data_IF_274910969014
#
_entry.id   IF_274910969014
#
_cell.length_a   1.000
_cell.length_b   1.000
_cell.length_c   1.000
_cell.angle_alpha   90.00
_cell.angle_beta   90.00
_cell.angle_gamma   90.00
#
_symmetry.space_group_name_H-M   'P 1'
#
loop_
_entity.id
_entity.type
_entity.pdbx_description
1 polymer ?
#
# COMPACT_ATOMS: atom_id res chain seq x y z
N UNK A 1 -0.12 6.76 -12.44
CA UNK A 1 0.33 6.00 -11.50
C UNK A 1 -0.25 6.52 -10.27
N UNK A 2 -1.58 7.44 -10.23
CA UNK A 2 -2.30 7.43 -8.81
C UNK A 2 -3.18 5.98 -9.09
N UNK A 3 -3.57 5.49 -9.81
CA UNK A 3 -4.40 4.47 -10.14
C UNK A 3 -3.69 2.99 -9.32
N UNK A 4 -2.09 2.76 -9.05
CA UNK A 4 -1.37 1.71 -8.46
C UNK A 4 -1.02 2.24 -6.41
N UNK A 5 -0.91 3.31 -6.90
CA UNK A 5 -1.21 4.06 -5.25
C UNK A 5 -2.22 3.97 -4.64
N UNK A 6 -3.34 4.06 -5.47
CA UNK A 6 -4.83 3.84 -4.58
C UNK A 6 -5.38 2.23 -4.59
N UNK A 7 -4.30 1.42 -5.28
CA UNK A 7 -4.45 0.22 -5.35
C UNK A 7 -3.52 -0.60 -3.85
N UNK A 8 -2.51 0.01 -3.78
CA UNK A 8 -1.23 -0.18 -3.12
C UNK A 8 -2.15 0.34 -1.36
N UNK A 9 -2.40 1.66 -1.51
CA UNK A 9 -2.90 2.42 0.19
C UNK A 9 -3.97 1.17 -0.15
N UNK A 10 -5.10 0.90 -0.37
CA UNK A 10 -6.16 -0.31 -0.08
C UNK A 10 -5.57 -1.30 0.71
N UNK A 11 -4.53 -2.04 0.19
CA UNK A 11 -3.49 -3.03 0.52
C UNK A 11 -3.28 -2.91 1.65
N UNK A 12 -2.41 -1.77 2.02
CA UNK A 12 -1.70 -1.82 2.99
C UNK A 12 -2.54 -0.96 4.37
N UNK A 13 -3.75 -0.80 4.29
CA UNK A 13 -4.75 0.01 4.69
C UNK A 13 -5.49 -1.65 5.01
N UNK A 14 -5.17 -3.00 4.83
CA UNK A 14 -6.26 -3.75 5.38
C UNK A 14 -7.62 -4.12 4.84
N UNK A 15 -7.73 -3.53 3.59
CA UNK A 15 -9.37 -3.80 3.20
C UNK A 15 -9.39 -5.09 2.56
N UNK A 16 -10.11 -6.00 2.45
CA UNK A 16 -10.29 -7.21 1.80
C UNK A 16 -10.86 -6.80 0.75
N UNK A 17 -10.61 -7.04 -0.94
CA UNK A 17 -11.10 -6.93 -2.14
C UNK A 17 -11.87 -7.85 -2.41
N UNK A 18 -11.70 -9.41 -2.11
CA UNK A 18 -13.05 -10.47 -1.96
C UNK A 18 -14.10 -10.43 -1.24
N UNK A 19 -14.51 -9.52 -0.41
CA UNK A 19 -15.37 -9.25 -0.28
C UNK A 19 -15.62 -9.76 1.43
N UNK A 20 -15.92 -8.90 2.32
CA UNK A 20 -15.88 -9.36 3.74
C UNK A 20 -14.66 -8.72 4.51
N UNK A 21 -14.92 -7.19 5.30
CA UNK A 21 -14.41 -6.59 6.20
C UNK A 21 -13.08 -5.77 5.45
N UNK A 22 -13.08 -4.64 4.85
CA UNK A 22 -12.24 -3.74 4.90
C UNK A 22 -13.04 -2.26 5.25
N UNK A 23 -12.52 -1.64 6.14
CA UNK A 23 -12.73 -0.31 6.22
C UNK A 23 -12.34 1.14 5.87
N UNK A 24 -13.56 1.60 5.09
CA UNK A 24 -12.94 3.26 4.71
C UNK A 24 -11.71 3.67 5.54
N UNK A 25 -11.42 3.82 7.12
CA UNK A 25 -10.43 4.49 7.95
C UNK A 25 -9.71 3.61 7.58
N UNK A 26 -9.73 2.30 7.61
CA UNK A 26 -8.38 1.54 6.87
C UNK A 26 -7.86 1.80 5.63
N UNK A 27 -8.34 2.36 4.55
CA UNK A 27 -7.69 2.79 3.42
C UNK A 27 -7.35 4.03 3.32
N UNK A 28 -7.93 4.74 4.47
CA UNK A 28 -7.44 6.74 4.59
C UNK A 28 -6.24 6.38 5.13
N UNK A 29 -5.79 5.50 6.17
CA UNK A 29 -4.54 5.29 7.00
C UNK A 29 -3.53 4.87 5.43
N UNK A 30 -3.70 3.67 4.71
CA UNK A 30 -3.43 3.17 3.79
C UNK A 30 -2.67 4.70 3.08
N UNK A 31 -3.49 5.49 2.19
CA UNK A 31 -3.49 6.07 1.68
C UNK A 31 -2.38 7.48 2.30
N UNK A 32 -2.72 7.75 3.79
CA UNK A 32 -1.47 8.71 4.13
C UNK A 32 0.01 8.08 4.19
N UNK A 33 -0.22 6.68 4.32
CA UNK A 33 1.11 6.41 4.71
C UNK A 33 1.87 6.17 3.47
N UNK A 34 1.27 5.95 1.94
CA UNK A 34 1.76 5.77 0.47
C UNK A 34 2.00 7.86 0.48
N UNK A 35 1.04 8.68 1.34
CA UNK A 35 1.33 9.87 0.29
C UNK A 35 2.79 10.52 1.75
N UNK A 36 2.35 9.98 2.62
CA UNK A 36 3.87 10.49 3.39
C UNK A 36 5.23 9.98 2.62
N UNK A 37 5.07 8.87 2.23
CA UNK A 37 6.23 8.02 1.70
C UNK A 37 6.74 8.92 0.51
N UNK A 38 5.86 9.29 -0.47
CA UNK A 38 5.92 9.96 -1.86
C UNK A 38 6.44 11.44 -1.17
N UNK A 39 6.05 12.21 -0.02
CA UNK A 39 6.62 13.25 0.09
C UNK A 39 8.22 13.02 0.93
N UNK A 40 8.25 11.97 1.75
CA UNK A 40 9.32 12.04 2.41
C UNK A 40 10.84 12.00 1.55
N UNK A 41 9.90 10.87 0.19
CA UNK A 41 11.03 10.68 -0.82
C UNK A 41 11.72 11.41 -1.59
N UNK A 42 10.69 12.58 -1.86
CA UNK A 42 10.58 13.92 -2.60
C UNK A 42 11.71 15.15 -2.01
N UNK A 43 11.04 15.47 -0.33
CA UNK A 43 11.93 15.90 0.27
C UNK A 43 13.67 15.53 0.74
N UNK A 44 13.68 13.97 0.24
CA UNK A 44 14.77 13.45 0.33
C UNK A 44 16.00 13.54 -1.32
N UNK A 45 15.20 13.82 -2.22
CA UNK A 45 15.54 14.38 -3.13
C UNK A 45 15.95 13.11 -4.31
N UNK A 46 15.31 11.71 -3.72
CA UNK A 46 15.35 10.81 -4.06
C UNK A 46 14.75 10.71 -5.86
N UNK A 47 15.55 9.90 -6.56
CA UNK A 47 15.29 10.18 -7.88
C UNK A 47 13.91 9.42 -8.21
N UNK A 48 13.15 10.08 -9.30
CA UNK A 48 11.88 9.12 -9.82
C UNK A 48 11.61 8.29 -9.79
N UNK A 49 13.12 7.14 -10.79
CA UNK A 49 13.34 5.77 -10.54
C UNK A 49 13.28 5.14 -9.53
N UNK A 50 14.07 4.90 -8.60
CA UNK A 50 13.77 4.78 -6.95
C UNK A 50 12.61 4.74 -5.88
N UNK A 51 12.05 5.85 -6.40
CA UNK A 51 10.32 6.07 -5.79
C UNK A 51 9.87 4.64 -6.40
N UNK A 52 9.75 4.87 -8.09
CA UNK A 52 8.96 3.89 -8.68
C UNK A 52 9.39 2.21 -7.81
N UNK A 53 10.78 1.94 -7.73
CA UNK A 53 11.11 0.69 -7.13
C UNK A 53 10.52 0.05 -5.85
N UNK A 54 10.98 1.26 -5.07
CA UNK A 54 10.17 1.30 -3.49
C UNK A 54 8.36 1.25 -3.80
N UNK A 55 7.77 1.59 -4.43
CA UNK A 55 6.56 1.48 -3.86
C UNK A 55 5.95 0.63 -4.85
N UNK A 56 6.50 0.11 -5.61
CA UNK A 56 6.26 -1.40 -6.40
C UNK A 56 6.78 -2.20 -5.35
N UNK A 57 7.47 -2.35 -4.30
CA UNK A 57 8.12 -3.35 -3.32
C UNK A 57 7.06 -3.14 -2.18
N UNK A 58 6.72 -2.48 -2.09
CA UNK A 58 5.69 -1.92 -1.09
C UNK A 58 4.51 -2.50 -1.26
N UNK A 59 4.05 -2.18 -2.76
CA UNK A 59 3.00 -3.20 -3.10
C UNK A 59 3.00 -4.62 -2.94
N UNK A 60 3.98 -4.89 -3.58
CA UNK A 60 4.67 -6.60 -3.24
C UNK A 60 4.11 -7.54 -2.09
N UNK A 61 5.18 -6.69 -1.20
CA UNK A 61 5.57 -6.86 0.17
C UNK A 61 3.85 -7.06 1.01
N UNK A 62 2.86 -5.36 0.27
CA UNK A 62 1.78 -5.34 1.17
C UNK A 62 0.76 -6.97 0.46
N UNK A 63 0.82 -7.07 -0.58
CA UNK A 63 -0.01 -8.41 -1.78
C UNK A 63 0.37 -9.93 -1.18
N UNK A 64 1.77 -9.85 -0.39
CA UNK A 64 2.32 -11.08 -0.06
C UNK A 64 1.96 -11.48 1.40
N UNK A 65 2.23 -10.34 2.16
CA UNK A 65 1.16 -9.64 3.66
C UNK A 65 -0.28 -10.61 3.64
N UNK A 66 -0.85 -10.01 2.82
CA UNK A 66 -2.04 -10.33 2.71
C UNK A 66 -2.44 -11.57 2.45
N UNK A 67 -1.69 -12.09 1.21
CA UNK A 67 -1.96 -13.67 0.84
C UNK A 67 -1.83 -14.26 2.04
N UNK A 68 -0.62 -14.49 3.03
CA UNK A 68 0.01 -14.90 3.86
C UNK A 68 -1.01 -15.17 5.21
N UNK A 69 -1.33 -13.69 5.38
CA UNK A 69 -2.14 -13.34 6.55
C UNK A 69 -3.43 -14.31 6.60
N UNK A 70 -3.48 -14.48 5.36
CA UNK A 70 -5.24 -15.31 5.02
C UNK A 70 -5.24 -16.55 5.60
N UNK A 71 -3.77 -17.20 5.20
CA UNK A 71 -3.84 -18.42 5.67
C UNK A 71 -3.82 -19.31 7.19
N UNK A 72 -3.78 -18.41 8.06
CA UNK A 72 -4.46 -18.34 9.60
C UNK A 72 -5.75 -19.00 10.04
N UNK A 73 -6.89 -18.38 8.68
CA UNK A 73 -8.22 -17.98 9.70
C UNK A 73 -8.68 -19.40 9.03
N UNK A 74 -8.78 -20.39 9.36
CA UNK A 74 -9.67 -22.17 9.13
C UNK A 74 -9.86 -21.60 10.59
#
# INVERSE_FOLDING_TARGET
MGELDAIAACFIGGTSMRGGSGTVYGALLGALVITSLDNGMSMLDVDSYWQMIVKGSILVLAVWVDVSTRSGRR
#
